data_IF_046599536099
#
_entry.id   IF_046599536099
#
_cell.length_a   1.000
_cell.length_b   1.000
_cell.length_c   1.000
_cell.angle_alpha   90.00
_cell.angle_beta   90.00
_cell.angle_gamma   90.00
#
_symmetry.space_group_name_H-M   'P 1'
#
loop_
_entity.id
_entity.type
_entity.pdbx_description
1 polymer ?
#
# COMPACT_ATOMS: atom_id res chain seq x y z
N UNK A 1 21.16 -22.12 21.14
CA UNK A 1 21.67 -22.67 19.68
C UNK A 1 22.28 -21.01 19.07
N UNK A 2 23.17 -20.91 18.78
CA UNK A 2 23.06 -19.51 17.44
C UNK A 2 22.22 -20.01 16.42
N UNK A 3 21.50 -19.25 16.18
CA UNK A 3 20.32 -18.73 15.02
C UNK A 3 21.36 -18.40 14.06
N UNK A 4 21.77 -19.72 13.05
CA UNK A 4 22.51 -19.26 11.53
C UNK A 4 22.17 -18.21 10.93
N UNK A 5 22.92 -16.74 10.78
CA UNK A 5 22.47 -15.75 9.74
C UNK A 5 21.93 -15.82 8.49
N UNK A 6 20.67 -15.61 8.63
CA UNK A 6 19.83 -15.28 7.00
C UNK A 6 20.56 -15.27 6.14
N UNK A 7 20.34 -16.19 5.38
CA UNK A 7 21.22 -16.00 3.55
C UNK A 7 20.87 -14.42 3.06
N UNK A 8 22.04 -13.56 2.98
CA UNK A 8 21.63 -12.49 2.78
C UNK A 8 20.91 -12.17 1.27
N UNK A 9 21.45 -13.24 0.59
CA UNK A 9 20.81 -13.43 -0.92
C UNK A 9 19.18 -13.51 -0.76
N UNK A 10 18.58 -14.50 0.26
CA UNK A 10 17.40 -14.74 0.27
C UNK A 10 17.19 -13.77 0.51
N UNK A 11 17.80 -12.55 2.06
CA UNK A 11 16.78 -11.54 2.70
C UNK A 11 16.91 -10.55 1.13
N UNK A 12 17.74 -10.03 0.05
CA UNK A 12 18.07 -9.27 -0.67
C UNK A 12 16.46 -9.76 -1.73
N UNK A 13 16.37 -11.28 -2.07
CA UNK A 13 15.61 -11.78 -2.63
C UNK A 13 13.77 -11.51 -2.11
N UNK A 14 13.95 -11.71 -0.52
CA UNK A 14 12.83 -11.02 -0.26
C UNK A 14 12.35 -9.73 -0.11
N UNK A 15 13.24 -8.59 -0.01
CA UNK A 15 13.46 -7.29 0.21
C UNK A 15 12.72 -6.79 -1.24
N UNK A 16 13.32 -7.49 -2.63
CA UNK A 16 12.93 -7.08 -3.72
C UNK A 16 11.63 -7.43 -4.12
N UNK A 17 11.08 -8.64 -3.39
CA UNK A 17 10.05 -9.45 -3.82
C UNK A 17 8.62 -8.62 -2.89
N UNK A 18 9.49 -7.94 -1.85
CA UNK A 18 8.11 -7.25 -0.85
C UNK A 18 8.46 -5.83 -1.69
N UNK A 19 9.38 -5.34 -2.21
CA UNK A 19 9.70 -4.23 -2.78
C UNK A 19 8.40 -4.24 -3.80
N UNK A 20 8.61 -4.96 -4.84
CA UNK A 20 7.48 -5.07 -5.87
C UNK A 20 5.97 -5.03 -5.52
N UNK A 21 5.59 -5.54 -4.42
CA UNK A 21 4.11 -4.95 -3.92
C UNK A 21 4.04 -3.71 -2.90
N UNK A 22 5.16 -3.20 -2.48
CA UNK A 22 5.16 -1.96 -1.80
C UNK A 22 4.79 -0.60 -2.57
N UNK A 23 4.15 -0.23 -2.39
CA UNK A 23 3.74 1.03 -2.92
C UNK A 23 3.88 1.67 -1.82
N UNK A 24 4.88 2.41 -2.28
CA UNK A 24 4.92 3.67 -1.57
C UNK A 24 3.78 4.49 -1.50
N UNK A 25 2.66 4.11 -2.45
CA UNK A 25 1.58 5.03 -2.85
C UNK A 25 -0.04 3.99 -1.64
N UNK A 26 0.84 2.48 -1.53
CA UNK A 26 -0.91 2.07 -0.83
C UNK A 26 -1.87 2.69 0.36
N UNK A 27 -0.74 3.32 1.25
CA UNK A 27 -1.63 4.05 2.23
C UNK A 27 -1.13 5.24 1.38
N UNK A 28 -0.48 6.19 0.98
CA UNK A 28 -0.42 7.12 0.18
C UNK A 28 -1.80 7.30 -0.72
N UNK A 29 -2.34 6.69 -1.50
CA UNK A 29 -3.25 6.64 -2.57
C UNK A 29 -4.49 6.37 -1.43
N UNK A 30 -4.62 5.81 -0.90
CA UNK A 30 -5.90 5.79 0.40
C UNK A 30 -6.07 7.07 0.88
N UNK A 31 -5.36 7.87 1.09
CA UNK A 31 -5.08 9.12 2.04
C UNK A 31 -5.16 10.06 0.58
N UNK A 32 -4.51 9.77 -0.52
CA UNK A 32 -4.73 10.88 -1.48
C UNK A 32 -6.13 11.05 -1.66
N UNK A 33 -7.52 9.70 -2.20
CA UNK A 33 -8.31 9.58 -2.38
C UNK A 33 -9.05 9.95 -1.43
N UNK A 34 -8.69 9.77 -0.10
CA UNK A 34 -9.30 9.92 1.44
C UNK A 34 -9.52 12.00 1.44
N UNK A 35 -8.34 12.62 0.60
CA UNK A 35 -8.46 13.82 1.15
C UNK A 35 -9.07 14.71 -0.16
N UNK A 36 -8.73 14.45 -1.32
CA UNK A 36 -9.32 14.23 -2.62
C UNK A 36 -11.01 14.89 -2.82
N UNK A 37 -11.71 13.35 -1.19
CA UNK A 37 -12.73 13.46 -1.56
C UNK A 37 -13.33 14.49 -0.54
N UNK A 38 -12.46 14.97 0.22
CA UNK A 38 -12.61 15.63 1.45
C UNK A 38 -13.22 16.80 0.66
N UNK A 39 -12.06 17.48 -0.21
CA UNK A 39 -12.12 18.55 -1.05
C UNK A 39 -13.48 18.55 -1.82
N UNK A 40 -13.79 17.73 -2.59
CA UNK A 40 -14.72 17.30 -3.51
C UNK A 40 -15.72 17.56 -2.59
N UNK A 41 -16.24 17.21 -1.29
CA UNK A 41 -17.37 17.39 -0.41
C UNK A 41 -17.49 19.38 -0.42
N UNK A 42 -16.20 19.67 -0.15
CA UNK A 42 -16.03 21.43 0.28
C UNK A 42 -16.22 21.62 -0.81
N UNK A 43 -15.66 21.87 -1.87
CA UNK A 43 -15.68 22.94 -2.72
C UNK A 43 -16.41 22.30 -3.88
N UNK A 44 -17.39 20.70 -4.21
CA UNK A 44 -18.02 20.47 -5.22
C UNK A 44 -17.34 19.98 -6.34
N UNK A 45 -16.16 20.46 -6.64
CA UNK A 45 -15.46 19.82 -7.67
C UNK A 45 -15.91 18.62 -8.38
N UNK A 46 -16.53 18.26 -9.62
CA UNK A 46 -16.56 16.85 -9.83
C UNK A 46 -15.32 16.37 -10.41
N UNK A 47 -14.51 17.15 -11.02
CA UNK A 47 -13.17 16.25 -11.36
C UNK A 47 -12.35 15.73 -10.34
N UNK A 48 -12.31 16.18 -9.31
CA UNK A 48 -12.09 15.87 -7.46
C UNK A 48 -12.70 13.98 -7.41
N UNK A 49 -13.90 14.23 -7.77
CA UNK A 49 -14.84 12.66 -7.24
C UNK A 49 -13.72 11.54 -8.92
N UNK A 50 -13.65 12.57 -9.97
CA UNK A 50 -12.83 11.31 -11.22
C UNK A 50 -11.65 11.13 -10.94
N UNK A 51 -11.05 12.11 -10.52
CA UNK A 51 -9.57 11.86 -10.16
C UNK A 51 -9.27 10.94 -8.90
N UNK A 52 -10.65 11.25 -7.84
CA UNK A 52 -10.57 9.93 -7.00
C UNK A 52 -10.84 8.77 -7.01
N UNK A 53 -11.82 8.31 -8.11
CA UNK A 53 -12.23 7.32 -8.46
C UNK A 53 -11.26 6.47 -9.74
N UNK A 54 -10.38 7.29 -10.53
CA UNK A 54 -9.01 6.61 -11.05
C UNK A 54 -8.06 5.97 -10.38
N UNK A 55 -7.48 6.83 -9.59
CA UNK A 55 -6.72 6.58 -8.42
C UNK A 55 -7.00 5.21 -7.73
N UNK A 56 -8.33 5.24 -7.24
CA UNK A 56 -8.45 3.82 -6.63
C UNK A 56 -8.77 3.08 -7.63
N UNK A 57 -9.31 3.44 -9.27
CA UNK A 57 -9.03 2.05 -9.86
C UNK A 57 -7.68 1.31 -10.23
N UNK A 58 -6.57 2.22 -10.62
CA UNK A 58 -5.23 2.13 -10.28
C UNK A 58 -4.84 1.43 -9.53
N UNK A 59 -5.44 1.23 -7.80
CA UNK A 59 -5.20 0.75 -6.71
C UNK A 59 -5.62 -0.45 -6.70
N UNK A 60 -6.64 -0.68 -7.43
CA UNK A 60 -7.70 -1.94 -7.34
C UNK A 60 -6.72 -2.96 -9.04
N UNK A 61 -6.33 -2.18 -10.11
CA UNK A 61 -5.70 -2.81 -11.15
C UNK A 61 -4.26 -3.96 -10.54
N UNK A 62 -3.29 -2.93 -9.72
CA UNK A 62 -2.16 -3.28 -9.21
C UNK A 62 -2.65 -4.43 -7.86
N UNK A 63 -3.45 -4.01 -7.43
CA UNK A 63 -3.77 -5.47 -6.35
C UNK A 63 -4.48 -6.31 -7.08
N UNK A 64 -4.86 -6.22 -8.18
CA UNK A 64 -5.40 -7.82 -8.97
C UNK A 64 -4.13 -8.40 -9.74
N UNK A 65 -2.81 -7.87 -9.82
CA UNK A 65 -1.84 -8.66 -10.68
C UNK A 65 -0.25 -9.48 -9.52
N UNK A 66 -1.40 -9.72 -8.42
CA UNK A 66 -0.35 -9.97 -7.28
C UNK A 66 -1.01 -11.37 -7.06
N UNK A 67 -0.20 -12.53 -7.05
CA UNK A 67 -0.40 -13.89 -7.24
C UNK A 67 -0.45 -14.03 -5.60
N UNK A 68 -1.44 -13.88 -5.24
CA UNK A 68 -1.56 -14.28 -3.67
C UNK A 68 -1.76 -15.90 -3.68
N UNK A 69 -1.73 -16.74 -3.96
CA UNK A 69 -1.77 -18.10 -3.84
C UNK A 69 -0.05 -18.24 -3.53
N UNK A 70 0.77 -17.84 -3.83
CA UNK A 70 2.13 -17.82 -4.17
C UNK A 70 2.79 -17.03 -2.72
N UNK A 71 1.96 -16.38 -1.97
CA UNK A 71 2.14 -15.47 -0.90
C UNK A 71 1.38 -16.36 0.41
N UNK A 72 0.40 -17.63 0.25
CA UNK A 72 -0.24 -17.83 1.25
C UNK A 72 0.77 -18.79 1.97
N UNK A 73 0.70 -18.30 3.38
CA UNK A 73 1.26 -19.15 4.56
C UNK A 73 2.76 -18.31 4.83
N UNK A 74 2.99 -17.25 3.70
CA UNK A 74 4.07 -16.56 4.09
C UNK A 74 3.87 -15.00 5.30
N UNK A 75 4.25 -15.13 6.45
CA UNK A 75 3.78 -14.38 7.10
C UNK A 75 4.10 -12.44 6.77
N UNK A 76 5.48 -12.34 6.00
CA UNK A 76 5.70 -11.09 5.25
C UNK A 76 4.84 -10.42 4.41
N UNK A 77 3.64 -10.96 4.01
CA UNK A 77 2.82 -10.67 2.76
C UNK A 77 1.44 -10.51 3.48
N UNK A 78 0.95 -11.01 4.74
CA UNK A 78 0.13 -10.66 5.50
C UNK A 78 -1.11 -9.88 5.34
N UNK A 79 -0.27 -8.66 5.68
CA UNK A 79 -1.07 -7.33 5.26
C UNK A 79 -1.65 -7.27 3.87
N UNK A 80 -1.22 -7.85 3.06
CA UNK A 80 -1.63 -7.56 1.56
C UNK A 80 -3.04 -8.10 1.34
N UNK A 81 -3.05 -9.54 1.92
CA UNK A 81 -4.21 -9.86 2.33
C UNK A 81 -4.86 -9.22 3.17
N UNK A 82 -4.83 -8.73 4.52
CA UNK A 82 -6.02 -7.81 4.58
C UNK A 82 -6.79 -6.58 3.69
N UNK A 83 -5.74 -5.85 2.89
CA UNK A 83 -6.04 -5.07 2.16
C UNK A 83 -6.97 -5.69 1.07
N UNK A 84 -6.54 -6.33 0.88
CA UNK A 84 -7.29 -7.45 -0.45
C UNK A 84 -8.64 -7.69 0.16
N UNK A 85 -9.19 -8.12 1.39
CA UNK A 85 -10.18 -8.23 1.83
C UNK A 85 -11.08 -6.94 2.07
N UNK A 86 -10.28 -5.85 2.06
CA UNK A 86 -10.47 -4.33 2.68
C UNK A 86 -11.29 -3.45 1.07
N UNK A 87 -10.28 -3.83 0.29
CA UNK A 87 -10.56 -3.23 -0.86
C UNK A 87 -11.85 -3.15 -1.57
N UNK A 88 -12.54 -4.03 -1.51
CA UNK A 88 -13.90 -4.21 -2.21
C UNK A 88 -14.84 -3.17 -1.52
N UNK A 89 -14.48 -3.02 -0.11
CA UNK A 89 -15.70 -2.23 0.49
C UNK A 89 -15.57 -0.55 1.12
N UNK A 90 -13.98 -0.43 0.75
CA UNK A 90 -13.72 0.79 0.46
C UNK A 90 -13.56 1.13 -0.97
N UNK A 91 -14.51 0.80 -1.95
CA UNK A 91 -14.72 0.73 -2.79
C UNK A 91 -16.08 1.22 -2.85
N UNK A 92 -16.97 0.70 -2.92
CA UNK A 92 -18.33 0.84 -2.43
C UNK A 92 -18.33 2.30 -1.44
N UNK A 93 -17.68 2.42 -0.40
CA UNK A 93 -17.82 3.65 0.25
C UNK A 93 -17.47 4.67 -0.14
N UNK A 94 -16.55 4.97 -0.84
CA UNK A 94 -16.28 5.92 -2.09
C UNK A 94 -16.90 6.09 -2.81
N UNK A 95 -18.08 5.28 -3.86
CA UNK A 95 -18.67 5.35 -4.46
C UNK A 95 -20.02 6.19 -4.33
N UNK A 96 -20.08 5.68 -2.27
CA UNK A 96 -21.40 6.05 -1.75
C UNK A 96 -20.57 7.44 -1.82
N UNK A 97 -19.61 8.26 -1.20
CA UNK A 97 -19.61 9.62 -1.03
C UNK A 97 -19.44 9.96 -1.93
N UNK A 98 -19.25 9.89 -3.50
CA UNK A 98 -19.56 10.80 -4.60
C UNK A 98 -20.49 10.54 -4.77
N UNK A 99 -21.71 9.57 -4.94
CA UNK A 99 -22.58 9.53 -5.03
C UNK A 99 -23.70 10.44 -4.29
N UNK A 100 -24.15 10.47 -3.58
CA UNK A 100 -24.82 10.80 -2.05
C UNK A 100 -24.12 12.45 -1.74
N UNK A 101 -23.36 12.78 -1.82
CA UNK A 101 -22.05 14.11 -1.42
C UNK A 101 -22.28 14.15 -0.24
N UNK A 102 -22.43 13.20 0.89
CA UNK A 102 -23.11 13.32 2.40
C UNK A 102 -21.43 12.96 3.36
N UNK A 103 -21.62 14.30 4.18
CA UNK A 103 -20.29 13.69 5.11
C UNK A 103 -20.36 13.01 5.80
N UNK A 104 -21.62 12.37 6.58
CA UNK A 104 -21.77 11.21 6.88
C UNK A 104 -21.40 9.88 6.70
N UNK A 105 -21.56 10.06 5.07
CA UNK A 105 -20.71 8.72 4.42
C UNK A 105 -19.22 8.76 3.96
N UNK A 106 -18.97 10.16 4.25
CA UNK A 106 -17.49 10.44 4.39
C UNK A 106 -16.89 10.23 5.84
N UNK A 107 -17.32 10.14 6.61
CA UNK A 107 -17.23 9.76 7.56
C UNK A 107 -17.00 8.38 8.33
N UNK A 108 -17.85 7.63 7.58
CA UNK A 108 -17.94 5.97 7.73
C UNK A 108 -16.81 5.80 6.69
N UNK A 109 -16.55 6.18 5.95
CA UNK A 109 -15.16 6.01 4.95
C UNK A 109 -14.13 5.96 5.54
N UNK A 110 -13.54 7.33 6.53
CA UNK A 110 -12.91 7.60 7.06
C UNK A 110 -12.56 6.55 8.08
N UNK A 111 -12.87 5.65 9.20
CA UNK A 111 -13.05 4.59 9.54
C UNK A 111 -11.92 3.61 8.78
N UNK A 112 -12.75 3.71 7.52
CA UNK A 112 -11.59 2.57 6.88
C UNK A 112 -10.48 3.02 6.32
N UNK A 113 -10.45 4.04 6.05
CA UNK A 113 -9.11 4.64 5.82
C UNK A 113 -7.99 4.51 6.94
N UNK A 114 -8.25 4.88 7.94
CA UNK A 114 -7.79 4.51 9.12
C UNK A 114 -7.25 3.29 8.71
N UNK A 115 -7.64 2.54 9.43
CA UNK A 115 -7.43 0.83 9.44
C UNK A 115 -6.73 0.28 7.82
N UNK A 116 -6.81 0.77 6.79
CA UNK A 116 -6.30 0.12 5.56
C UNK A 116 -4.58 1.30 5.71
N UNK A 117 -4.31 2.28 5.73
CA UNK A 117 -3.21 3.40 6.64
C UNK A 117 -2.37 2.24 7.37
N UNK A 118 -3.06 2.13 8.76
CA UNK A 118 -2.36 1.07 10.00
C UNK A 118 -2.22 -0.21 9.35
N UNK A 119 -2.66 -0.63 8.43
CA UNK A 119 -2.14 -2.17 7.55
C UNK A 119 -1.61 -1.73 6.68
N UNK A 120 -1.11 -0.87 5.84
CA UNK A 120 -0.07 -0.21 5.00
C UNK A 120 1.49 0.26 5.86
N UNK A 121 1.50 0.84 6.71
CA UNK A 121 2.30 1.16 8.04
C UNK A 121 2.90 -0.38 8.66
N UNK A 122 2.11 -1.23 8.70
CA UNK A 122 2.66 -2.49 9.48
C UNK A 122 3.19 -3.45 8.07
N UNK A 123 3.01 -3.30 6.95
CA UNK A 123 4.01 -3.91 5.90
C UNK A 123 4.59 -2.84 5.67
N UNK A 124 4.98 -1.57 5.65
CA UNK A 124 6.32 -0.66 5.51
C UNK A 124 7.12 -1.18 6.45
N UNK A 125 6.63 -1.09 8.11
CA UNK A 125 7.36 -1.50 8.75
C UNK A 125 8.25 -2.71 8.71
N UNK A 126 7.94 -3.40 8.27
CA UNK A 126 8.40 -4.91 7.91
C UNK A 126 9.43 -5.09 6.69
N UNK A 127 9.13 -4.58 5.78
CA UNK A 127 9.63 -4.28 4.60
C UNK A 127 11.21 -3.16 5.05
N UNK A 128 10.69 -2.44 5.97
CA UNK A 128 11.95 -1.56 6.78
C UNK A 128 13.00 -1.93 7.43
N UNK A 129 12.21 -3.15 8.59
CA UNK A 129 13.13 -3.86 9.47
C UNK A 129 14.32 -4.96 8.32
N UNK A 130 13.40 -5.06 7.17
CA UNK A 130 14.66 -6.62 6.53
C UNK A 130 15.42 -5.57 5.85
N UNK A 131 15.41 -3.97 5.09
CA UNK A 131 16.22 -3.66 4.72
C UNK A 131 17.46 -2.83 5.51
N UNK A 132 17.01 -2.82 7.03
CA UNK A 132 18.01 -2.13 8.03
C UNK A 132 19.03 -3.54 8.51
N UNK A 133 18.28 -4.86 8.10
CA UNK A 133 18.85 -6.07 8.53
C UNK A 133 19.91 -6.43 7.46
N UNK A 134 19.73 -6.33 6.13
CA UNK A 134 20.52 -6.19 4.54
C UNK A 134 22.05 -5.22 4.97
N UNK A 135 21.44 -4.21 5.46
CA UNK A 135 22.21 -2.75 5.22
C UNK A 135 23.15 -2.92 6.58
N UNK A 136 23.08 -4.06 7.94
CA UNK A 136 24.27 -4.34 8.99
C UNK A 136 25.17 -5.13 8.10
N UNK A 137 25.24 -5.81 7.07
CA UNK A 137 25.75 -6.29 6.69
C UNK A 137 27.07 -5.09 6.05
N UNK A 138 28.53 -5.21 6.11
CA UNK A 138 29.39 -4.33 5.34
C UNK A 138 29.34 -3.83 3.92
N UNK A 139 29.60 -5.10 3.53
CA UNK A 139 29.50 -5.19 1.64
C UNK A 139 27.84 -4.63 0.75
N UNK A 140 26.63 -4.94 1.96
CA UNK A 140 25.59 -4.30 1.08
C UNK A 140 24.97 -3.15 2.16
N UNK A 141 25.74 -2.20 2.39
CA UNK A 141 25.04 -0.83 3.09
C UNK A 141 25.03 0.36 1.79
N UNK A 142 25.07 -0.18 0.69
CA UNK A 142 24.57 0.74 -0.42
C UNK A 142 23.78 -0.24 -1.41
N UNK A 143 23.11 -1.40 -0.95
CA UNK A 143 22.10 -1.76 -1.43
C UNK A 143 20.81 -1.40 -1.37
N UNK A 144 20.07 -1.61 -2.38
CA UNK A 144 18.44 -0.79 -2.59
C UNK A 144 17.30 -1.17 -3.43
N UNK A 145 16.13 -1.48 -3.21
CA UNK A 145 15.08 -2.07 -3.65
C UNK A 145 14.78 -0.94 -4.83
N UNK A 146 14.11 -1.22 -6.13
CA UNK A 146 13.85 -0.65 -6.79
C UNK A 146 11.81 -0.87 -6.93
N UNK A 147 11.09 0.28 -6.02
CA UNK A 147 9.84 0.18 -6.20
C UNK A 147 8.98 1.22 -6.73
N UNK A 148 7.86 0.88 -7.24
CA UNK A 148 7.09 1.80 -8.43
C UNK A 148 6.41 2.02 -7.38
N UNK A 149 5.29 3.60 -7.91
CA UNK A 149 4.36 4.17 -7.44
C UNK A 149 3.41 3.66 -8.18
N UNK A 150 2.01 4.35 -8.17
CA UNK A 150 0.29 4.19 -8.68
C UNK A 150 0.84 4.73 -10.21
N UNK A 151 2.16 4.96 -10.39
CA UNK A 151 1.99 5.58 -11.54
C UNK A 151 3.05 5.08 -12.53
N UNK A 152 3.57 4.31 -11.97
CA UNK A 152 5.12 3.23 -12.19
C UNK A 152 6.34 4.12 -12.25
N UNK A 153 6.64 5.27 -11.06
CA UNK A 153 7.57 5.53 -11.23
C UNK A 153 8.50 5.09 -10.27
N UNK A 154 9.70 4.57 -10.60
CA UNK A 154 10.76 3.81 -10.20
C UNK A 154 11.15 5.24 -9.09
N UNK A 155 11.48 4.55 -7.75
CA UNK A 155 12.00 5.11 -6.69
C UNK A 155 12.72 3.63 -6.55
N UNK A 156 14.34 4.38 -6.42
CA UNK A 156 15.19 4.13 -5.16
C UNK A 156 14.90 4.03 -3.59
N UNK A 157 14.27 2.46 -2.86
CA UNK A 157 14.39 2.42 -1.22
C UNK A 157 16.19 2.22 -1.15
N UNK A 158 16.14 2.91 -0.56
CA UNK A 158 17.61 2.80 0.66
C UNK A 158 17.34 2.36 2.00
#
# INVERSE_FOLDING_TARGET
>A
MMQQPADIQGLEALAQEMGSYYIDGFGHTIWSISSTLSIYLLEGQPERSEYALDELKALEERYSRIQFQELHGREDFYPLFIVRKLLPEYRRQVERVVSTRLQSDFDEMQSMVVTMLDVGALYFKSFRNLMETIHAHPEHRGYYVTVKDTKDLERKFR
#
